data_IF_927103025018
#
_entry.id   IF_927103025018
#
_cell.length_a   1.000
_cell.length_b   1.000
_cell.length_c   1.000
_cell.angle_alpha   90.00
_cell.angle_beta   90.00
_cell.angle_gamma   90.00
#
_symmetry.space_group_name_H-M   'P 1'
#
loop_
_entity.id
_entity.type
_entity.pdbx_description
1 polymer ?
#
# COMPACT_ATOMS: atom_id res chain seq x y z
N UNK A 1 -25.39 47.82 -58.46
CA UNK A 1 -25.19 48.92 -59.03
C UNK A 1 -24.41 49.77 -58.12
N UNK A 2 -23.43 50.14 -58.27
CA UNK A 2 -23.02 50.62 -57.28
C UNK A 2 -22.57 52.05 -57.22
N UNK A 3 -22.15 52.70 -56.20
CA UNK A 3 -21.66 54.09 -56.12
C UNK A 3 -22.30 55.30 -55.52
N UNK A 4 -21.97 55.12 -54.27
CA UNK A 4 -21.47 57.17 -53.53
C UNK A 4 -20.54 56.83 -52.87
N UNK A 5 -19.26 56.60 -53.43
CA UNK A 5 -18.06 57.47 -53.15
C UNK A 5 -18.35 59.09 -52.41
N UNK A 6 -17.52 59.09 -51.49
CA UNK A 6 -16.11 59.90 -50.67
C UNK A 6 -16.66 61.52 -49.70
N UNK A 7 -16.16 62.17 -49.50
CA UNK A 7 -15.05 62.18 -48.74
C UNK A 7 -14.57 62.83 -47.47
N UNK A 8 -14.58 63.09 -46.22
CA UNK A 8 -13.72 64.49 -45.25
C UNK A 8 -13.02 63.59 -44.51
N UNK A 9 -11.35 64.41 -45.11
CA UNK A 9 -10.26 64.29 -44.37
C UNK A 9 -10.16 65.63 -43.77
N UNK A 10 -10.11 64.88 -41.90
CA UNK A 10 -9.45 66.30 -41.19
C UNK A 10 -7.81 65.74 -40.51
N UNK A 11 -6.60 66.15 -40.69
CA UNK A 11 -5.83 66.32 -40.13
C UNK A 11 -5.42 67.61 -39.34
N UNK A 12 -4.97 67.71 -38.18
CA UNK A 12 -4.00 68.68 -37.29
C UNK A 12 -3.61 67.91 -36.18
N UNK A 13 -2.16 68.07 -36.67
CA UNK A 13 -1.47 67.64 -35.36
C UNK A 13 -1.75 68.24 -33.65
N UNK A 14 -1.02 67.38 -32.75
CA UNK A 14 -0.69 68.17 -31.15
C UNK A 14 0.45 67.56 -30.62
N UNK A 15 1.49 68.13 -30.64
CA UNK A 15 2.44 67.62 -28.99
C UNK A 15 2.57 66.69 -28.41
N UNK A 16 4.24 66.26 -28.70
CA UNK A 16 5.37 66.70 -28.22
C UNK A 16 5.05 65.99 -27.09
N UNK A 17 5.60 65.21 -26.20
CA UNK A 17 6.14 64.25 -24.77
C UNK A 17 7.06 63.15 -25.02
N UNK A 18 8.31 63.21 -24.37
CA UNK A 18 8.90 62.12 -24.34
C UNK A 18 9.21 61.84 -22.66
N UNK A 19 8.88 60.49 -22.39
CA UNK A 19 9.07 59.57 -20.68
C UNK A 19 9.67 58.28 -21.65
N UNK A 20 10.76 58.41 -21.05
CA UNK A 20 11.97 56.88 -21.15
C UNK A 20 11.32 56.55 -19.45
N UNK A 21 11.25 55.42 -19.71
CA UNK A 21 11.01 54.18 -18.60
C UNK A 21 9.76 53.39 -18.76
N UNK A 22 9.78 51.80 -18.75
CA UNK A 22 11.13 50.86 -18.09
C UNK A 22 10.82 49.70 -18.38
N UNK A 23 11.33 48.34 -18.27
CA UNK A 23 11.40 47.09 -17.95
C UNK A 23 9.62 46.33 -17.61
N UNK A 24 10.39 45.11 -18.05
CA UNK A 24 9.56 44.36 -17.92
C UNK A 24 8.27 43.95 -19.33
N UNK A 25 8.59 42.42 -19.35
CA UNK A 25 9.36 41.11 -19.30
C UNK A 25 7.87 40.28 -19.56
N UNK A 26 8.69 39.56 -20.41
CA UNK A 26 7.90 38.50 -21.09
C UNK A 26 6.47 37.21 -20.51
N UNK A 27 5.52 37.90 -20.62
CA UNK A 27 3.76 37.43 -20.09
C UNK A 27 3.81 36.03 -20.61
N UNK A 28 4.18 35.14 -19.97
CA UNK A 28 3.85 33.65 -20.28
C UNK A 28 2.88 33.61 -19.79
N UNK A 29 1.77 33.82 -20.44
CA UNK A 29 0.34 33.20 -19.79
C UNK A 29 0.37 31.86 -19.18
N UNK A 30 0.89 31.90 -17.74
CA UNK A 30 0.84 30.32 -17.34
C UNK A 30 -0.60 30.51 -16.92
N UNK A 31 -1.81 29.68 -17.44
CA UNK A 31 -3.09 29.00 -17.31
C UNK A 31 -2.72 28.33 -16.08
N UNK A 32 -3.76 29.17 -15.08
CA UNK A 32 -3.42 28.27 -13.92
C UNK A 32 -5.07 27.38 -14.29
N UNK A 33 -4.45 26.00 -14.53
CA UNK A 33 -5.85 25.24 -14.58
C UNK A 33 -5.86 25.20 -13.23
N UNK A 34 -6.80 25.82 -12.42
CA UNK A 34 -8.09 25.65 -11.21
C UNK A 34 -8.55 24.47 -11.51
N UNK A 35 -8.18 22.97 -11.21
CA UNK A 35 -8.89 21.80 -10.97
C UNK A 35 -9.87 22.33 -9.94
N UNK A 36 -10.87 22.41 -9.98
CA UNK A 36 -12.25 22.41 -9.13
C UNK A 36 -12.56 21.02 -8.97
N UNK A 37 -11.81 20.76 -7.95
CA UNK A 37 -12.23 19.55 -7.34
C UNK A 37 -13.85 19.49 -6.61
N UNK A 38 -14.50 18.53 -7.39
CA UNK A 38 -15.72 18.44 -6.98
C UNK A 38 -16.10 18.32 -5.34
N UNK A 39 -16.18 18.91 -4.59
CA UNK A 39 -16.45 18.48 -3.12
C UNK A 39 -16.86 17.01 -2.97
N UNK A 40 -16.71 16.02 -3.25
CA UNK A 40 -17.10 15.00 -3.05
C UNK A 40 -17.63 14.67 -2.05
N UNK A 41 -18.59 14.32 -1.92
CA UNK A 41 -19.59 13.69 -0.85
C UNK A 41 -18.79 12.61 -0.19
N UNK A 42 -18.28 13.19 0.60
CA UNK A 42 -17.62 11.72 1.59
C UNK A 42 -18.57 10.56 1.56
N UNK A 43 -18.36 9.89 1.23
CA UNK A 43 -19.47 8.15 1.41
C UNK A 43 -19.46 7.45 2.13
N UNK A 44 -20.76 7.17 3.10
CA UNK A 44 -20.10 6.06 4.24
C UNK A 44 -19.86 4.89 4.08
N UNK A 45 -19.18 4.08 4.41
CA UNK A 45 -18.76 2.44 4.49
C UNK A 45 -19.83 2.43 5.43
N UNK A 46 -20.71 1.60 5.06
CA UNK A 46 -22.03 0.81 5.92
C UNK A 46 -21.87 -0.60 5.92
N UNK A 47 -20.96 -1.48 5.55
CA UNK A 47 -21.05 -2.72 5.58
C UNK A 47 -19.42 -2.88 4.94
N UNK A 48 -18.22 -3.74 5.96
CA UNK A 48 -17.20 -4.50 5.39
C UNK A 48 -17.16 -6.18 6.22
N UNK A 49 -16.76 -6.96 5.36
CA UNK A 49 -16.95 -8.22 6.12
C UNK A 49 -15.03 -8.80 5.94
N UNK A 50 -15.00 -9.82 6.73
CA UNK A 50 -13.51 -10.47 6.33
C UNK A 50 -13.88 -12.09 7.06
N UNK A 51 -13.08 -12.55 5.75
CA UNK A 51 -13.43 -14.06 6.04
C UNK A 51 -11.69 -14.29 6.28
N UNK A 52 -11.73 -15.08 7.46
CA UNK A 52 -10.16 -15.12 7.75
C UNK A 52 -10.06 -16.79 7.36
N UNK A 53 -10.62 -17.92 6.34
CA UNK A 53 -10.44 -19.05 5.96
C UNK A 53 -9.41 -18.81 4.55
N UNK A 54 -10.84 -17.53 3.87
CA UNK A 54 -10.01 -17.69 2.75
C UNK A 54 -9.05 -16.02 2.25
N UNK A 55 -9.01 -15.92 3.30
CA UNK A 55 -8.48 -14.38 3.96
C UNK A 55 -8.91 -13.03 2.81
N UNK A 56 -10.06 -12.85 2.64
CA UNK A 56 -10.78 -11.92 1.86
C UNK A 56 -11.46 -11.12 2.92
N UNK A 57 -11.20 -9.36 2.36
CA UNK A 57 -11.64 -8.63 2.92
C UNK A 57 -12.76 -7.90 2.01
N UNK A 58 -14.22 -7.84 2.01
CA UNK A 58 -15.15 -7.70 0.99
C UNK A 58 -15.40 -6.15 1.82
N UNK A 59 -15.55 -5.77 0.88
CA UNK A 59 -16.45 -4.10 1.12
C UNK A 59 -16.98 -3.72 0.15
N UNK A 60 -18.39 -2.81 0.61
CA UNK A 60 -19.11 -2.37 -0.73
C UNK A 60 -18.67 -0.80 -0.78
N UNK A 61 -18.59 -0.40 -1.65
CA UNK A 61 -18.29 0.88 -1.84
C UNK A 61 -19.42 1.93 -2.85
N UNK A 62 -19.78 3.03 -2.95
CA UNK A 62 -20.81 3.78 -4.35
C UNK A 62 -19.46 3.85 -5.28
N UNK A 63 -20.32 3.91 -6.77
CA UNK A 63 -19.74 3.71 -7.96
C UNK A 63 -18.70 5.31 -7.83
N UNK A 64 -17.33 4.81 -8.16
CA UNK A 64 -16.57 6.09 -8.24
C UNK A 64 -15.32 6.17 -7.38
N UNK A 65 -15.44 5.41 -6.01
CA UNK A 65 -14.42 5.61 -5.22
C UNK A 65 -13.28 4.11 -5.60
N UNK A 66 -12.26 4.62 -5.55
CA UNK A 66 -11.01 3.58 -6.07
C UNK A 66 -10.40 3.65 -4.68
N UNK A 67 -10.28 1.94 -4.37
CA UNK A 67 -9.35 2.02 -3.00
C UNK A 67 -8.06 1.66 -3.63
N UNK A 68 -7.25 2.32 -2.43
CA UNK A 68 -5.53 1.97 -2.72
C UNK A 68 -5.40 1.32 -1.52
N UNK A 69 -4.53 -0.13 -1.75
CA UNK A 69 -3.51 -0.50 -0.51
C UNK A 69 -2.14 -0.81 -0.96
N UNK A 70 -1.43 -0.76 0.03
CA UNK A 70 -0.04 -0.56 0.65
C UNK A 70 0.45 -1.67 1.56
N UNK A 71 1.38 -2.47 1.26
CA UNK A 71 2.05 -3.45 2.01
C UNK A 71 3.10 -2.74 3.07
N UNK A 72 2.95 -3.00 3.98
CA UNK A 72 4.30 -2.99 5.05
C UNK A 72 4.38 -4.38 5.56
N UNK A 73 6.24 -4.39 5.97
CA UNK A 73 6.69 -5.22 5.97
C UNK A 73 7.13 -5.83 7.59
N UNK A 74 7.10 -4.55 8.15
CA UNK A 74 7.47 -4.39 9.66
C UNK A 74 7.14 -3.29 10.45
N UNK A 75 6.17 -3.86 11.27
CA UNK A 75 5.58 -5.07 11.42
C UNK A 75 4.31 -5.50 9.88
N UNK A 76 4.49 -6.83 9.63
CA UNK A 76 3.59 -7.18 8.42
C UNK A 76 2.29 -6.66 8.61
N UNK A 77 1.79 -6.11 7.45
CA UNK A 77 0.47 -5.51 7.75
C UNK A 77 0.18 -4.91 6.09
N UNK A 78 -1.20 -5.02 5.77
CA UNK A 78 -1.81 -4.40 4.90
C UNK A 78 -2.46 -3.36 4.58
N UNK A 79 -2.73 -1.79 4.81
CA UNK A 79 -3.43 -0.74 4.51
C UNK A 79 -3.84 -0.47 3.45
N UNK A 80 -4.93 -0.41 3.75
CA UNK A 80 -6.12 -0.10 2.62
C UNK A 80 -6.79 0.95 2.88
N UNK A 81 -6.32 2.14 2.17
CA UNK A 81 -6.89 3.32 2.29
C UNK A 81 -8.01 3.79 1.45
N UNK A 82 -9.51 4.01 1.06
CA UNK A 82 -10.62 4.01 1.16
C UNK A 82 -10.42 6.19 0.86
N UNK A 83 -10.37 6.49 -0.34
CA UNK A 83 -10.72 8.13 -0.74
C UNK A 83 -11.79 8.13 -0.29
N UNK A 84 -12.08 9.59 0.36
CA UNK A 84 -13.33 10.29 0.52
C UNK A 84 -14.53 9.51 1.15
N UNK A 85 -14.18 8.24 2.26
CA UNK A 85 -15.13 7.70 2.35
C UNK A 85 -15.00 8.02 3.99
N UNK A 86 -16.46 8.07 4.49
CA UNK A 86 -16.81 8.11 6.14
C UNK A 86 -16.72 6.71 6.50
N UNK A 87 -16.52 6.31 7.83
CA UNK A 87 -16.93 5.49 8.91
C UNK A 87 -18.22 5.71 9.02
N UNK A 88 -19.09 4.54 8.82
CA UNK A 88 -20.63 4.65 9.13
C UNK A 88 -20.45 4.21 10.64
N UNK A 89 -21.36 3.32 11.18
CA UNK A 89 -22.27 2.86 12.12
C UNK A 89 -21.72 1.27 12.02
N UNK A 90 -20.31 1.34 11.54
CA UNK A 90 -19.54 -0.38 11.34
C UNK A 90 -18.77 -0.49 12.71
N UNK A 91 -18.65 -1.88 12.21
CA UNK A 91 -17.20 -2.64 13.36
C UNK A 91 -16.42 -2.13 13.29
N UNK A 92 -15.04 -1.19 13.82
CA UNK A 92 -14.22 -0.75 13.51
C UNK A 92 -12.75 -1.72 13.91
N UNK A 93 -12.75 -2.30 15.02
CA UNK A 93 -12.06 -3.64 14.69
C UNK A 93 -12.60 -4.97 15.15
N UNK A 94 -11.64 -5.98 14.95
CA UNK A 94 -12.18 -7.44 14.76
C UNK A 94 -10.68 -8.27 14.69
N UNK A 95 -10.74 -9.26 15.76
CA UNK A 95 -9.87 -9.68 15.98
C UNK A 95 -9.83 -11.25 15.45
N UNK A 96 -9.31 -12.15 14.73
CA UNK A 96 -9.42 -13.50 14.27
C UNK A 96 -7.88 -14.31 14.75
N UNK A 97 -7.69 -15.49 14.31
CA UNK A 97 -7.18 -16.62 15.05
C UNK A 97 -5.97 -17.05 13.51
N UNK A 98 -6.71 -16.39 12.23
CA UNK A 98 -5.56 -16.90 11.51
C UNK A 98 -4.15 -15.98 10.92
N UNK A 99 -4.01 -16.28 9.62
CA UNK A 99 -2.57 -15.60 9.44
C UNK A 99 -3.05 -13.71 9.25
N UNK A 100 -4.62 -13.05 9.24
CA UNK A 100 -4.66 -11.94 8.95
C UNK A 100 -4.97 -12.42 11.02
N UNK A 101 -4.60 -11.46 12.15
CA UNK A 101 -4.68 -11.54 13.05
C UNK A 101 -6.04 -10.55 13.55
N UNK A 102 -6.21 -9.21 13.17
CA UNK A 102 -6.54 -8.55 13.07
C UNK A 102 -7.02 -7.41 12.07
N UNK A 103 -8.18 -7.22 11.38
CA UNK A 103 -9.11 -6.07 11.18
C UNK A 103 -9.44 -4.80 11.64
N UNK A 104 -8.95 -3.68 11.87
CA UNK A 104 -8.90 -2.43 12.06
C UNK A 104 -9.47 -1.69 11.23
N UNK A 105 -10.36 -0.61 11.47
CA UNK A 105 -10.87 0.60 10.51
C UNK A 105 -10.75 2.15 11.45
N UNK A 106 -9.88 3.28 10.81
CA UNK A 106 -9.83 4.18 11.47
C UNK A 106 -10.21 5.36 10.40
N UNK A 107 -10.75 6.45 11.01
CA UNK A 107 -10.83 7.57 9.72
C UNK A 107 -9.60 8.45 9.81
N UNK A 108 -8.98 8.62 8.61
CA UNK A 108 -7.79 9.90 8.81
C UNK A 108 -8.34 10.53 7.33
N UNK A 109 -8.39 12.00 8.27
CA UNK A 109 -8.98 13.30 7.62
C UNK A 109 -10.06 12.42 6.69
N UNK A 110 -10.43 13.05 5.50
CA UNK A 110 -11.44 12.85 4.52
C UNK A 110 -11.07 11.04 4.09
N UNK A 111 -10.61 10.37 4.44
CA UNK A 111 -10.34 8.72 4.01
C UNK A 111 -10.37 7.71 5.08
N UNK A 112 -11.22 6.56 5.02
CA UNK A 112 -11.04 5.65 5.82
C UNK A 112 -9.93 4.61 5.21
N UNK A 113 -9.46 4.46 6.63
CA UNK A 113 -8.38 3.32 6.52
C UNK A 113 -8.42 2.23 7.23
N UNK A 114 -8.50 1.09 6.33
CA UNK A 114 -8.27 -0.36 7.04
C UNK A 114 -6.97 -0.65 6.85
N UNK A 115 -6.60 -1.47 8.23
CA UNK A 115 -5.10 -2.10 8.10
C UNK A 115 -5.93 -3.62 8.59
N UNK A 116 -5.23 -4.58 7.89
CA UNK A 116 -5.20 -6.02 8.36
C UNK A 116 -3.84 -6.38 8.30
N UNK A 117 -3.81 -6.50 9.98
CA UNK A 117 -2.27 -6.67 10.70
C UNK A 117 -2.03 -8.28 11.06
N UNK A 118 -1.43 -9.15 10.82
CA UNK A 118 -0.54 -9.91 9.95
C UNK A 118 -0.38 -10.73 11.50
N UNK A 119 -0.82 -11.96 11.74
CA UNK A 119 0.13 -12.73 13.05
C UNK A 119 1.39 -12.81 12.90
N UNK A 120 1.93 -12.85 14.06
CA UNK A 120 3.75 -12.93 13.85
C UNK A 120 3.77 -14.42 13.38
N UNK A 121 4.71 -14.17 12.72
CA UNK A 121 5.47 -15.26 11.79
C UNK A 121 4.48 -15.74 10.65
N UNK A 122 3.44 -14.56 10.29
CA UNK A 122 3.00 -14.77 9.22
C UNK A 122 4.30 -14.39 7.82
N UNK A 123 4.22 -14.87 6.89
CA UNK A 123 4.74 -14.86 5.54
C UNK A 123 3.98 -14.43 4.86
N UNK A 124 4.10 -12.77 4.06
CA UNK A 124 3.49 -12.49 3.29
C UNK A 124 4.22 -12.60 1.78
N UNK A 125 3.09 -13.17 0.80
CA UNK A 125 3.65 -13.25 -0.65
C UNK A 125 4.51 -11.94 -1.23
N UNK A 126 5.11 -12.06 -2.17
CA UNK A 126 6.25 -10.78 -2.92
C UNK A 126 4.69 -9.80 -3.42
N UNK A 127 3.69 -10.70 -3.75
CA UNK A 127 2.33 -9.72 -4.36
C UNK A 127 1.69 -8.99 -3.24
N UNK A 128 1.81 -9.76 -2.02
CA UNK A 128 1.32 -8.97 -0.88
C UNK A 128 -0.23 -9.38 -0.88
N UNK A 129 -0.55 -8.76 -1.34
CA UNK A 129 -2.03 -8.43 -1.32
C UNK A 129 -3.18 -8.48 -2.78
N UNK A 130 -4.07 -8.92 -3.60
CA UNK A 130 -4.97 -8.94 -4.64
C UNK A 130 -6.64 -7.51 -4.48
N UNK A 131 -6.57 -6.83 -4.84
CA UNK A 131 -7.65 -5.96 -4.94
C UNK A 131 -8.44 -6.21 -6.09
N UNK A 132 -9.44 -6.88 -6.29
CA UNK A 132 -10.47 -6.69 -7.30
C UNK A 132 -12.02 -6.24 -7.28
N UNK A 133 -11.84 -5.34 -8.20
CA UNK A 133 -13.65 -4.68 -8.61
C UNK A 133 -14.63 -5.60 -9.16
N UNK A 134 -15.87 -5.85 -8.28
CA UNK A 134 -16.97 -6.00 -8.71
C UNK A 134 -18.30 -4.93 -9.09
N UNK A 135 -18.42 -4.51 -10.06
CA UNK A 135 -19.52 -3.96 -10.71
C UNK A 135 -20.97 -4.01 -10.28
N UNK A 136 -21.87 -3.72 -9.51
CA UNK A 136 -23.07 -3.46 -9.09
C UNK A 136 -23.96 -2.66 -8.90
N UNK A 137 -24.50 -2.03 -10.14
CA UNK A 137 -24.77 -0.95 -10.80
C UNK A 137 -24.53 0.40 -10.29
N UNK A 138 -25.19 1.16 -8.83
CA UNK A 138 -24.54 1.92 -8.26
C UNK A 138 -23.46 1.66 -7.35
N UNK A 139 -22.72 0.60 -7.25
CA UNK A 139 -21.96 0.10 -6.20
C UNK A 139 -20.81 -0.49 -6.57
N UNK A 140 -19.80 -0.49 -6.17
CA UNK A 140 -18.62 -1.27 -6.43
C UNK A 140 -18.22 -2.33 -5.27
N UNK A 141 -18.32 -3.71 -5.55
CA UNK A 141 -17.53 -4.25 -4.19
C UNK A 141 -16.35 -4.69 -4.43
N UNK A 142 -15.66 -4.08 -3.38
CA UNK A 142 -14.24 -4.41 -3.36
C UNK A 142 -13.67 -5.84 -2.67
N UNK A 143 -13.02 -6.84 -3.09
CA UNK A 143 -12.16 -8.10 -2.97
C UNK A 143 -10.57 -8.15 -2.54
N UNK A 144 -10.38 -7.62 -1.45
CA UNK A 144 -9.41 -7.56 -0.81
C UNK A 144 -8.76 -9.03 -0.58
N UNK A 145 -7.77 -9.64 -1.17
CA UNK A 145 -7.40 -11.06 -0.86
C UNK A 145 -5.96 -10.85 -0.06
N UNK A 146 -5.54 -10.74 0.78
CA UNK A 146 -4.26 -11.53 1.59
C UNK A 146 -3.64 -12.14 1.37
N UNK A 147 -2.40 -11.96 0.31
CA UNK A 147 -1.35 -13.31 -0.06
C UNK A 147 -1.08 -13.77 0.90
N UNK A 148 -1.04 -14.09 2.12
CA UNK A 148 -0.72 -14.10 3.72
C UNK A 148 0.09 -15.92 3.89
N UNK A 149 0.94 -15.93 3.62
CA UNK A 149 0.99 -17.72 4.76
C UNK A 149 0.98 -18.02 5.65
N UNK A 150 0.26 -18.36 7.06
CA UNK A 150 0.22 -18.63 8.15
C UNK A 150 1.82 -19.43 8.17
N UNK A 151 2.86 -18.85 9.05
CA UNK A 151 3.82 -19.65 9.01
C UNK A 151 3.87 -20.89 9.98
N UNK A 152 3.96 -21.82 9.66
CA UNK A 152 4.72 -22.97 10.23
C UNK A 152 5.63 -21.97 10.55
N UNK A 153 6.03 -22.05 11.87
CA UNK A 153 7.54 -21.82 12.76
C UNK A 153 8.55 -22.90 11.91
N UNK A 154 9.20 -22.09 10.57
CA UNK A 154 10.07 -22.53 10.11
C UNK A 154 11.23 -22.18 11.30
N UNK A 155 11.59 -22.73 12.21
CA UNK A 155 12.42 -23.67 12.75
C UNK A 155 13.53 -23.54 11.73
N UNK A 156 14.12 -22.60 11.12
CA UNK A 156 15.97 -22.56 10.81
C UNK A 156 16.25 -23.44 11.81
N UNK A 157 16.87 -24.70 11.69
CA UNK A 157 17.39 -25.16 12.54
C UNK A 157 18.78 -24.77 11.96
N UNK A 158 19.64 -24.23 12.32
CA UNK A 158 20.71 -23.05 12.10
C UNK A 158 21.73 -24.91 12.22
N UNK A 159 21.88 -25.38 10.68
CA UNK A 159 23.10 -26.13 10.50
C UNK A 159 22.34 -27.37 9.31
N UNK A 160 21.36 -26.96 8.41
CA UNK A 160 21.36 -28.34 7.11
C UNK A 160 22.39 -28.10 6.38
N UNK A 161 23.65 -28.28 6.28
CA UNK A 161 25.10 -28.34 5.50
C UNK A 161 24.43 -29.55 4.34
N UNK A 162 24.29 -29.78 3.04
CA UNK A 162 24.15 -30.71 2.61
C UNK A 162 25.41 -31.73 2.40
N UNK A 163 24.95 -33.19 3.20
CA UNK A 163 25.70 -33.71 3.62
C UNK A 163 25.87 -34.66 1.89
N UNK A 164 27.35 -34.05 1.39
CA UNK A 164 27.83 -34.95 0.81
C UNK A 164 27.61 -36.27 1.01
N UNK A 165 27.07 -37.33 -0.15
CA UNK A 165 27.17 -38.91 -0.15
C UNK A 165 27.93 -39.59 -0.17
N UNK A 166 27.89 -40.62 0.50
CA UNK A 166 28.81 -41.83 0.62
C UNK A 166 29.58 -41.94 1.79
N UNK A 167 29.18 -42.60 2.34
CA UNK A 167 29.80 -43.74 3.47
C UNK A 167 30.11 -43.89 4.64
N UNK A 168 29.62 -45.05 5.75
CA UNK A 168 30.12 -45.25 6.71
C UNK A 168 29.26 -45.23 7.95
N UNK A 169 27.93 -46.33 7.93
CA UNK A 169 27.56 -46.64 9.52
C UNK A 169 28.99 -46.51 10.43
N UNK A 170 28.09 -45.74 11.59
CA UNK A 170 29.29 -45.81 13.17
C UNK A 170 27.61 -45.60 13.90
N UNK A 171 27.31 -45.92 14.83
CA UNK A 171 26.69 -45.72 16.08
C UNK A 171 27.94 -45.54 17.13
N UNK A 172 28.17 -44.45 17.79
CA UNK A 172 28.95 -43.96 19.08
C UNK A 172 28.34 -42.59 20.00
N UNK A 173 27.98 -43.11 21.31
CA UNK A 173 27.85 -42.47 21.95
C UNK A 173 28.84 -41.49 23.10
N UNK A 174 29.67 -40.44 23.13
CA UNK A 174 31.05 -39.97 23.39
C UNK A 174 30.94 -40.25 24.88
N UNK A 175 32.34 -41.61 25.14
CA UNK A 175 32.99 -41.71 26.36
C UNK A 175 33.52 -40.17 26.82
N UNK A 176 33.47 -39.72 27.85
CA UNK A 176 34.00 -38.65 28.24
C UNK A 176 35.74 -38.76 28.57
N UNK A 177 36.62 -37.95 28.57
CA UNK A 177 38.21 -37.85 28.66
C UNK A 177 38.66 -37.66 30.38
N UNK A 178 39.15 -38.38 30.78
CA UNK A 178 39.74 -37.96 32.22
C UNK A 178 39.79 -39.20 33.29
N UNK A 179 40.66 -39.97 33.14
CA UNK A 179 41.35 -40.03 34.49
C UNK A 179 42.64 -41.19 33.83
N UNK A 180 43.65 -40.49 33.83
CA UNK A 180 45.13 -41.71 33.88
C UNK A 180 45.60 -41.55 35.43
N UNK A 181 46.21 -42.73 36.13
CA UNK A 181 47.36 -42.81 36.22
C UNK A 181 47.90 -43.91 35.14
N UNK A 182 49.25 -44.25 34.72
CA UNK A 182 50.49 -44.13 35.21
C UNK A 182 50.49 -45.47 36.42
N UNK A 183 51.41 -46.88 35.33
CA UNK A 183 52.45 -47.29 36.18
C UNK A 183 52.92 -48.49 35.53
N UNK A 184 53.91 -48.57 34.95
CA UNK A 184 54.76 -50.13 34.81
C UNK A 184 55.04 -50.52 33.42
N UNK A 185 55.84 -50.07 32.46
CA UNK A 185 56.36 -50.64 31.40
C UNK A 185 57.65 -51.76 32.21
N UNK A 186 59.10 -52.65 31.80
CA UNK A 186 58.70 -53.64 30.80
C UNK A 186 58.90 -54.76 31.18
N UNK A 187 58.66 -55.34 29.57
CA UNK A 187 59.46 -56.79 28.88
C UNK A 187 60.43 -57.70 29.61
N UNK A 188 59.71 -59.13 29.28
CA UNK A 188 61.12 -59.93 28.51
C UNK A 188 60.34 -61.03 27.80
#
# INVERSE_FOLDING_TARGET
MEHSTQPFAFSRPGASGHRLGGWAGSGLIVSTLLLISPAARAETLTAWQFDPATQQLTLTLPSGITPQYTVETNPARIVLTLPQTQLGGVVTQQTYSGAVSQVSLSQVNDATVVVLDLAAGTALAADGASLVSIAAGEQTRWVLTALATPGALTVMAPGQAPSSDSGQMIVELPVIPGNSPQLGFPAA
#
